data_IF_386308533952
#
_entry.id   IF_386308533952
#
_cell.length_a   1.000
_cell.length_b   1.000
_cell.length_c   1.000
_cell.angle_alpha   90.00
_cell.angle_beta   90.00
_cell.angle_gamma   90.00
#
_symmetry.space_group_name_H-M   'P 1'
#
loop_
_entity.id
_entity.type
_entity.pdbx_description
1 polymer ?
#
# COMPACT_ATOMS: atom_id res chain seq x y z
N UNK A 1 -22.00 19.82 -11.80
CA UNK A 1 -21.66 19.79 -9.85
C UNK A 1 -22.21 18.98 -9.40
N UNK A 2 -21.21 18.60 -8.10
CA UNK A 2 -22.23 17.00 -7.57
C UNK A 2 -23.04 18.36 -6.23
N UNK A 3 -24.16 17.57 -6.20
CA UNK A 3 -25.01 18.40 -5.09
C UNK A 3 -24.43 17.34 -3.44
N UNK A 4 -25.08 18.46 -2.24
CA UNK A 4 -24.62 18.30 -1.11
C UNK A 4 -25.23 16.46 -1.26
N UNK A 5 -26.45 16.41 -1.82
CA UNK A 5 -26.97 14.66 -1.42
C UNK A 5 -25.73 13.76 -2.24
N UNK A 6 -24.93 13.81 -2.99
CA UNK A 6 -24.25 13.10 -3.59
C UNK A 6 -22.60 13.53 -3.23
N UNK A 7 -22.12 13.01 -1.67
CA UNK A 7 -20.87 12.90 -1.70
C UNK A 7 -20.10 11.64 -1.75
N UNK A 8 -18.77 11.84 -1.91
CA UNK A 8 -18.22 11.09 -2.36
C UNK A 8 -17.69 10.42 -1.08
N UNK A 9 -17.63 9.25 -0.57
CA UNK A 9 -17.58 8.09 0.41
C UNK A 9 -16.34 7.13 0.05
N UNK A 10 -15.50 7.49 1.59
CA UNK A 10 -14.37 7.13 1.49
C UNK A 10 -14.43 6.04 2.67
N UNK A 11 -14.31 5.09 2.58
CA UNK A 11 -13.83 3.99 3.78
C UNK A 11 -12.27 3.78 3.78
N UNK A 12 -11.48 3.75 4.67
CA UNK A 12 -10.14 3.77 5.52
C UNK A 12 -10.43 2.53 6.40
N UNK A 13 -9.67 1.41 5.63
CA UNK A 13 -8.99 0.14 5.98
C UNK A 13 -7.63 0.01 6.52
N UNK A 14 -7.26 -0.52 7.56
CA UNK A 14 -5.90 -0.48 8.60
C UNK A 14 -5.82 -1.64 8.97
N UNK A 15 -4.70 -2.10 9.74
CA UNK A 15 -4.23 -2.87 10.56
C UNK A 15 -3.59 -2.34 11.95
N UNK A 16 -4.54 -2.12 12.57
CA UNK A 16 -4.75 -1.57 13.63
C UNK A 16 -2.71 -1.77 14.64
N UNK A 17 -2.59 -3.07 14.81
CA UNK A 17 -0.77 -3.86 15.17
C UNK A 17 -0.42 -3.05 13.90
N UNK A 18 -0.18 -3.03 13.05
CA UNK A 18 0.72 -2.00 12.05
C UNK A 18 0.56 -0.18 12.45
N UNK A 19 -0.43 0.67 12.68
CA UNK A 19 -0.48 1.65 13.25
C UNK A 19 0.31 1.88 14.42
N UNK A 20 0.38 0.39 15.57
CA UNK A 20 0.76 0.38 16.33
C UNK A 20 2.66 0.18 16.82
N UNK A 21 2.77 -0.47 15.63
CA UNK A 21 4.44 -0.93 15.95
C UNK A 21 5.09 0.16 14.62
N UNK A 22 4.11 1.44 14.13
CA UNK A 22 4.65 2.26 13.51
C UNK A 22 4.81 3.52 14.52
N UNK A 23 4.30 3.48 15.49
CA UNK A 23 4.16 4.48 16.19
C UNK A 23 3.17 5.31 16.38
N UNK A 24 1.96 4.98 16.04
CA UNK A 24 0.55 6.31 16.28
C UNK A 24 0.09 5.20 17.28
N UNK A 25 -0.22 6.44 17.97
CA UNK A 25 -0.67 6.31 19.68
C UNK A 25 0.48 6.76 20.42
N UNK A 26 1.68 6.68 20.35
CA UNK A 26 2.67 6.75 20.89
C UNK A 26 3.79 8.04 20.73
N UNK A 27 4.06 8.43 19.71
CA UNK A 27 5.14 8.88 19.13
C UNK A 27 4.30 10.24 18.36
N UNK A 28 3.74 9.78 17.21
CA UNK A 28 2.84 10.93 16.59
C UNK A 28 2.00 11.26 16.97
N UNK A 29 1.72 12.24 17.53
CA UNK A 29 0.56 13.37 17.63
C UNK A 29 -0.27 13.03 16.90
N UNK A 30 -1.68 13.14 17.92
CA UNK A 30 -3.06 12.68 16.94
C UNK A 30 -3.31 13.24 15.86
N UNK A 31 -2.91 14.24 15.29
CA UNK A 31 -2.97 15.24 13.88
C UNK A 31 -1.64 14.14 12.89
N UNK A 32 -1.05 13.71 12.84
CA UNK A 32 -0.16 13.62 12.42
C UNK A 32 0.09 12.19 11.16
N UNK A 33 -1.20 11.72 11.44
CA UNK A 33 -1.54 10.05 10.49
C UNK A 33 -2.09 10.26 9.13
N UNK A 34 -3.10 9.22 8.79
CA UNK A 34 -3.44 9.22 7.62
C UNK A 34 -5.04 9.89 7.88
N UNK A 35 -5.24 8.90 9.08
CA UNK A 35 -7.20 8.96 9.84
C UNK A 35 -6.75 10.71 9.66
N UNK A 36 -6.03 11.16 10.38
CA UNK A 36 -6.32 12.96 10.39
C UNK A 36 -6.33 13.50 8.96
N UNK A 37 -5.40 13.27 8.49
CA UNK A 37 -5.36 13.82 7.28
C UNK A 37 -6.73 13.54 6.13
N UNK A 38 -7.45 12.12 6.18
CA UNK A 38 -8.84 12.22 5.62
C UNK A 38 -9.76 12.96 6.28
N UNK A 39 -9.91 13.34 7.49
CA UNK A 39 -10.84 13.92 8.38
C UNK A 39 -10.63 15.49 8.36
N UNK A 40 -9.28 15.67 8.26
CA UNK A 40 -8.81 17.16 7.77
C UNK A 40 -9.47 17.54 6.24
N UNK A 41 -9.29 16.41 5.07
CA UNK A 41 -9.78 16.83 3.80
C UNK A 41 -10.77 16.75 4.08
N UNK A 42 -12.10 15.71 4.73
CA UNK A 42 -13.81 15.92 4.66
C UNK A 42 -14.19 16.96 5.26
N UNK A 43 -13.44 18.00 6.49
CA UNK A 43 -13.94 18.74 7.09
C UNK A 43 -13.56 20.25 5.73
N UNK A 44 -12.72 20.46 4.93
CA UNK A 44 -12.10 20.91 3.72
C UNK A 44 -13.30 21.07 2.88
N UNK A 45 -13.49 19.78 2.60
CA UNK A 45 -14.23 19.57 1.04
C UNK A 45 -15.67 18.76 1.47
N UNK A 46 -16.68 19.63 1.27
CA UNK A 46 -18.08 18.95 2.21
C UNK A 46 -18.66 18.18 1.10
N UNK A 47 -18.29 17.53 -0.48
CA UNK A 47 -18.43 16.73 -1.10
C UNK A 47 -17.46 15.07 -0.70
N UNK A 48 -16.55 15.14 0.18
CA UNK A 48 -16.06 14.10 0.32
C UNK A 48 -16.49 13.83 1.86
N UNK A 49 -16.73 12.26 2.07
CA UNK A 49 -17.25 11.95 3.23
C UNK A 49 -16.37 11.19 3.81
N UNK A 50 -15.61 11.00 4.89
CA UNK A 50 -14.76 9.46 5.54
C UNK A 50 -15.81 8.59 6.28
N UNK A 51 -16.54 7.68 5.70
CA UNK A 51 -18.17 7.45 5.66
C UNK A 51 -17.96 5.93 6.61
N UNK A 52 -16.73 5.31 5.99
CA UNK A 52 -16.25 3.73 7.40
C UNK A 52 -14.79 3.79 7.70
N UNK A 53 -14.84 3.27 8.52
CA UNK A 53 -13.32 2.81 9.10
C UNK A 53 -13.50 1.23 9.10
N UNK A 54 -12.26 0.52 8.77
CA UNK A 54 -12.17 -0.78 8.97
C UNK A 54 -11.24 -1.48 9.75
N UNK A 55 -10.80 -2.12 10.72
CA UNK A 55 -9.86 -2.69 11.20
C UNK A 55 -9.39 -4.20 11.03
N UNK A 56 -9.14 -4.56 10.63
CA UNK A 56 -8.51 -6.29 10.23
C UNK A 56 -8.25 -7.16 11.93
N UNK A 57 -7.76 -6.08 12.77
CA UNK A 57 -7.42 -6.43 14.18
C UNK A 57 -9.08 -7.16 15.00
N UNK A 58 -8.65 -7.93 16.07
CA UNK A 58 -9.68 -8.36 16.75
C UNK A 58 -9.67 -7.35 17.94
N UNK A 59 -10.33 -6.41 18.09
CA UNK A 59 -10.52 -5.36 18.95
C UNK A 59 -10.47 -5.30 20.70
N UNK A 60 -9.98 -7.04 20.91
CA UNK A 60 -9.71 -7.28 22.14
C UNK A 60 -8.27 -7.39 22.21
N UNK A 61 -7.99 -7.60 21.21
CA UNK A 61 -5.83 -8.05 21.05
C UNK A 61 -5.63 -5.77 20.75
N UNK A 62 -6.33 -4.89 20.38
CA UNK A 62 -5.85 -3.88 20.06
C UNK A 62 -5.33 -3.00 21.20
N UNK A 63 -4.53 -2.02 21.01
CA UNK A 63 -3.57 -1.34 21.95
C UNK A 63 -5.03 -0.18 22.18
N UNK A 64 -5.04 -0.02 23.50
CA UNK A 64 -6.49 0.97 23.85
C UNK A 64 -6.40 2.21 23.50
N UNK A 65 -5.22 2.56 23.53
CA UNK A 65 -5.01 4.25 22.81
C UNK A 65 -5.27 4.54 21.45
N UNK A 66 -5.14 3.27 20.22
CA UNK A 66 -5.06 3.22 19.25
C UNK A 66 -7.04 3.20 19.00
N UNK A 67 -7.79 2.53 19.44
CA UNK A 67 -9.45 1.98 19.82
C UNK A 67 -9.75 3.32 19.79
N UNK A 68 -9.49 3.72 21.27
CA UNK A 68 -9.85 5.25 21.97
C UNK A 68 -9.35 6.19 20.31
N UNK A 69 -8.68 6.70 20.19
CA UNK A 69 -8.07 7.68 18.96
C UNK A 69 -9.55 6.99 17.63
N UNK A 70 -9.56 5.91 17.15
CA UNK A 70 -10.56 5.82 16.47
C UNK A 70 -12.19 6.39 16.87
N UNK A 71 -12.51 5.91 17.98
CA UNK A 71 -13.98 6.06 18.50
C UNK A 71 -14.46 7.16 18.33
N UNK A 72 -12.73 8.15 18.98
CA UNK A 72 -12.69 10.18 18.96
C UNK A 72 -13.30 10.65 17.78
N UNK A 73 -13.19 9.96 16.71
CA UNK A 73 -13.76 10.23 14.97
C UNK A 73 -14.74 9.90 14.67
N UNK A 74 -15.68 9.67 15.71
CA UNK A 74 -16.93 9.84 15.18
C UNK A 74 -17.55 9.26 13.91
N UNK A 75 -16.35 8.66 13.53
CA UNK A 75 -16.63 7.82 11.88
C UNK A 75 -17.13 6.69 12.68
N UNK A 76 -17.80 5.57 11.76
CA UNK A 76 -18.34 4.44 11.81
C UNK A 76 -17.42 3.23 11.93
N UNK A 77 -17.02 2.79 13.22
CA UNK A 77 -15.75 1.83 13.13
C UNK A 77 -16.45 0.56 13.58
N UNK A 78 -15.95 -0.24 12.29
CA UNK A 78 -16.00 -1.91 12.00
C UNK A 78 -14.70 -3.04 11.89
N UNK A 79 -15.23 -3.65 12.41
CA UNK A 79 -14.20 -5.35 12.83
C UNK A 79 -14.41 -5.80 11.87
N UNK A 80 -13.47 -6.37 10.84
CA UNK A 80 -12.91 -7.26 10.42
C UNK A 80 -12.24 -8.85 10.55
N UNK A 81 -12.22 -9.15 12.07
CA UNK A 81 -10.83 -9.80 12.58
C UNK A 81 -10.46 -10.87 11.45
N UNK A 82 -9.32 -11.16 11.34
CA UNK A 82 -8.58 -11.96 10.66
C UNK A 82 -8.71 -13.15 11.67
N UNK A 83 -9.89 -13.65 11.29
CA UNK A 83 -9.90 -15.81 11.62
C UNK A 83 -8.44 -16.46 11.15
N UNK A 84 -7.52 -15.74 10.07
CA UNK A 84 -6.67 -16.71 9.79
C UNK A 84 -5.46 -16.33 10.46
N UNK A 85 -4.82 -15.32 11.38
CA UNK A 85 -4.14 -15.55 12.16
C UNK A 85 -4.18 -16.11 13.64
N UNK A 86 -5.53 -16.74 13.91
CA UNK A 86 -5.64 -17.14 15.48
C UNK A 86 -5.10 -18.58 15.32
N UNK A 87 -5.28 -19.43 13.64
CA UNK A 87 -5.17 -21.29 13.98
C UNK A 87 -3.83 -21.36 13.10
N UNK A 88 -2.10 -21.51 13.76
CA UNK A 88 -1.27 -22.00 12.40
C UNK A 88 -1.78 -23.06 11.50
N UNK A 89 -0.90 -22.69 10.91
CA UNK A 89 -1.12 -23.96 9.75
C UNK A 89 -0.82 -25.18 10.59
N UNK A 90 -0.32 -25.67 11.82
CA UNK A 90 -0.74 -26.54 12.50
C UNK A 90 -2.05 -26.71 13.44
N UNK A 91 -2.56 -26.29 13.24
CA UNK A 91 -4.39 -26.51 13.60
C UNK A 91 -4.79 -26.91 12.09
N UNK A 92 -5.08 -26.66 10.80
CA UNK A 92 -5.17 -27.24 10.03
C UNK A 92 -4.43 -28.58 9.74
N UNK A 93 -3.18 -28.37 10.16
CA UNK A 93 -2.66 -29.98 9.42
C UNK A 93 -2.56 -30.93 10.71
N UNK A 94 -3.01 -30.71 11.89
CA UNK A 94 -2.76 -31.48 13.01
C UNK A 94 -4.41 -31.73 12.75
N UNK A 95 -5.27 -31.84 11.80
CA UNK A 95 -6.82 -32.16 11.96
C UNK A 95 -7.06 -32.54 11.29
N UNK A 96 -6.61 -32.29 9.98
CA UNK A 96 -6.63 -32.67 8.63
C UNK A 96 -5.14 -32.88 7.80
N UNK A 97 -5.10 -34.45 7.96
CA UNK A 97 -3.34 -34.83 7.37
C UNK A 97 -4.04 -35.04 6.12
N UNK A 98 -3.47 -34.04 4.88
CA UNK A 98 -3.98 -33.86 3.72
C UNK A 98 -4.22 -32.65 2.89
N UNK A 99 -2.87 -32.20 3.08
CA UNK A 99 -2.61 -30.87 1.83
C UNK A 99 -3.16 -30.17 0.92
N UNK A 100 -3.93 -30.58 0.31
CA UNK A 100 -5.01 -29.95 -0.17
C UNK A 100 -6.44 -29.17 0.61
N UNK A 101 -6.50 -29.62 1.52
CA UNK A 101 -7.82 -29.11 2.34
C UNK A 101 -7.61 -27.94 3.29
N UNK A 102 -6.08 -28.28 4.00
CA UNK A 102 -5.57 -27.10 4.17
C UNK A 102 -5.63 -25.46 3.17
N UNK A 103 -5.11 -25.91 1.75
CA UNK A 103 -4.89 -24.90 0.95
C UNK A 103 -6.37 -23.98 0.64
N UNK A 104 -6.99 -25.22 0.48
CA UNK A 104 -8.59 -24.96 0.16
C UNK A 104 -9.13 -24.25 1.31
N UNK A 105 -9.15 -24.31 2.63
CA UNK A 105 -9.72 -23.85 4.01
C UNK A 105 -8.62 -22.87 3.94
N UNK A 106 -7.29 -22.35 3.69
CA UNK A 106 -7.28 -20.66 3.77
C UNK A 106 -7.79 -20.10 2.82
N UNK A 107 -7.77 -20.80 1.16
CA UNK A 107 -8.34 -19.71 0.60
C UNK A 107 -9.83 -19.42 0.89
N UNK A 108 -10.85 -20.05 1.16
CA UNK A 108 -11.96 -20.06 1.72
C UNK A 108 -12.42 -19.04 2.50
N UNK A 109 -11.45 -18.87 3.94
CA UNK A 109 -10.79 -18.51 5.18
C UNK A 109 -10.86 -17.19 4.15
N UNK A 110 -9.94 -16.86 3.63
CA UNK A 110 -9.60 -15.75 2.62
C UNK A 110 -10.68 -14.60 2.06
N UNK A 111 -11.53 -15.50 1.50
CA UNK A 111 -12.98 -15.61 0.32
C UNK A 111 -13.95 -14.89 1.33
N UNK A 112 -14.28 -15.37 2.98
CA UNK A 112 -15.40 -15.04 3.89
C UNK A 112 -14.64 -14.02 4.03
N UNK A 113 -13.40 -13.46 4.65
CA UNK A 113 -12.92 -12.49 5.16
C UNK A 113 -13.36 -11.36 4.17
N UNK A 114 -12.42 -11.38 2.78
CA UNK A 114 -12.97 -10.57 1.96
C UNK A 114 -14.41 -10.14 1.50
N UNK A 115 -15.46 -11.13 1.88
CA UNK A 115 -17.33 -11.08 1.23
C UNK A 115 -17.49 -9.98 2.31
N UNK A 116 -17.05 -10.25 3.73
CA UNK A 116 -17.18 -9.41 4.98
C UNK A 116 -17.01 -8.18 4.62
N UNK A 117 -15.72 -7.67 3.95
CA UNK A 117 -15.30 -6.86 3.93
C UNK A 117 -16.09 -5.79 3.08
N UNK A 118 -16.41 -6.54 1.83
CA UNK A 118 -17.61 -5.97 0.37
C UNK A 118 -18.78 -5.81 1.31
N UNK A 119 -19.13 -6.68 2.00
CA UNK A 119 -20.64 -6.37 2.47
C UNK A 119 -20.83 -5.39 3.74
N UNK A 120 -19.92 -4.48 4.08
CA UNK A 120 -19.57 -3.38 4.87
C UNK A 120 -19.77 -2.37 4.05
N UNK A 121 -18.76 -1.95 2.52
CA UNK A 121 -18.15 -1.14 1.95
C UNK A 121 -19.98 -1.34 1.31
N UNK A 122 -20.45 -2.12 0.68
CA UNK A 122 -22.03 -1.82 0.24
C UNK A 122 -22.77 -1.56 1.11
N UNK A 123 -23.04 -1.68 2.18
CA UNK A 123 -23.96 -1.21 3.34
C UNK A 123 -23.38 0.08 3.09
N UNK A 124 -22.36 0.74 3.24
CA UNK A 124 -22.12 2.27 3.44
C UNK A 124 -22.20 2.59 2.03
N UNK A 125 -22.78 2.40 1.02
CA UNK A 125 -22.45 2.86 0.17
C UNK A 125 -20.98 3.55 -0.04
N UNK A 126 -19.59 2.78 -0.14
CA UNK A 126 -18.47 3.22 0.05
C UNK A 126 -17.91 3.25 -1.66
N UNK A 127 -17.85 4.20 -1.99
CA UNK A 127 -17.19 4.66 -3.48
C UNK A 127 -15.63 4.95 -3.53
N UNK A 128 -15.02 4.82 -2.60
CA UNK A 128 -13.63 4.94 -2.57
C UNK A 128 -12.95 3.85 -1.16
N UNK A 129 -12.12 3.16 -1.60
CA UNK A 129 -11.41 2.27 -0.37
C UNK A 129 -9.84 2.65 -0.34
N UNK A 130 -9.42 3.14 0.64
CA UNK A 130 -8.15 3.28 0.75
C UNK A 130 -7.48 2.44 2.03
N UNK A 131 -6.24 1.83 1.58
CA UNK A 131 -5.60 1.03 2.55
C UNK A 131 -4.28 1.64 3.46
N UNK A 132 -4.41 1.85 4.18
CA UNK A 132 -3.08 2.18 5.10
C UNK A 132 -2.27 1.27 6.17
N UNK A 133 -1.06 0.84 5.70
CA UNK A 133 -0.83 -0.16 6.55
C UNK A 133 -1.77 -1.35 6.78
N UNK A 134 -2.15 -1.41 5.67
CA UNK A 134 -2.96 -3.09 5.53
C UNK A 134 -2.45 -4.42 5.12
N UNK A 135 -1.83 -4.79 5.91
CA UNK A 135 -0.80 -5.94 5.54
C UNK A 135 -1.66 -7.15 4.75
N UNK A 136 -2.60 -7.07 4.19
CA UNK A 136 -3.08 -8.52 4.05
C UNK A 136 -3.24 -7.63 2.40
N UNK A 137 -3.28 -8.64 1.86
CA UNK A 137 -3.51 -8.39 0.07
C UNK A 137 -5.06 -8.96 -0.51
N UNK A 138 -5.55 -7.78 -1.27
CA UNK A 138 -6.62 -7.62 -1.50
C UNK A 138 -6.93 -9.01 -2.53
N UNK A 139 -7.45 -9.81 -2.67
CA UNK A 139 -7.34 -11.09 -3.41
C UNK A 139 -8.82 -10.59 -4.32
N UNK A 140 -8.88 -11.93 -5.34
CA UNK A 140 -10.11 -11.66 -6.41
C UNK A 140 -11.24 -11.33 -5.77
N UNK A 141 -11.96 -11.48 -5.01
CA UNK A 141 -13.19 -11.26 -4.26
C UNK A 141 -13.48 -10.01 -4.24
N UNK A 142 -12.25 -8.89 -3.65
CA UNK A 142 -12.81 -7.23 -3.69
C UNK A 142 -12.31 -6.54 -4.69
N UNK A 143 -11.62 -6.99 -5.78
CA UNK A 143 -11.08 -6.68 -6.98
C UNK A 143 -11.72 -7.14 -7.73
N UNK A 144 -12.15 -8.43 -8.09
CA UNK A 144 -13.25 -9.20 -8.79
C UNK A 144 -12.20 -9.90 -9.77
N UNK A 145 -12.90 -11.04 -10.70
CA UNK A 145 -11.88 -11.87 -11.27
C UNK A 145 -11.70 -11.42 -12.42
N UNK A 146 -10.42 -11.49 -13.12
CA UNK A 146 -9.10 -10.43 -13.35
C UNK A 146 -9.84 -11.35 -15.34
N UNK A 147 -11.12 -11.91 -15.68
CA UNK A 147 -10.99 -13.01 -16.58
C UNK A 147 -11.74 -11.97 -17.96
N UNK A 148 -12.05 -10.43 -17.59
CA UNK A 148 -12.31 -9.17 -18.67
C UNK A 148 -11.33 -8.37 -18.26
N UNK A 149 -9.98 -9.03 -18.87
CA UNK A 149 -8.63 -7.63 -18.72
C UNK A 149 -8.92 -6.83 -19.70
N UNK A 150 -9.83 -6.56 -20.29
CA UNK A 150 -11.02 -5.90 -20.89
C UNK A 150 -11.67 -4.52 -20.08
N UNK A 151 -12.24 -5.10 -19.07
CA UNK A 151 -13.09 -4.11 -18.61
C UNK A 151 -12.16 -3.22 -17.58
N UNK A 152 -11.86 -1.96 -17.95
CA UNK A 152 -12.24 -0.18 -17.83
C UNK A 152 -11.29 0.35 -16.57
N UNK A 153 -10.37 -0.28 -15.64
CA UNK A 153 -9.67 -0.18 -15.09
C UNK A 153 -8.41 0.52 -15.46
N UNK A 154 -8.54 0.82 -17.09
CA UNK A 154 -7.23 1.09 -17.99
C UNK A 154 -7.07 2.49 -17.89
N UNK A 155 -6.66 2.68 -16.73
CA UNK A 155 -6.03 3.82 -16.19
C UNK A 155 -4.54 3.60 -16.63
N UNK A 156 -4.18 3.46 -17.91
CA UNK A 156 -3.10 4.21 -18.28
C UNK A 156 -2.43 3.36 -20.12
N UNK A 157 -3.73 2.89 -20.54
CA UNK A 157 -3.63 2.34 -21.78
C UNK A 157 -4.56 2.80 -22.42
N UNK A 158 -3.68 3.81 -23.68
CA UNK A 158 -4.20 4.20 -24.40
C UNK A 158 -4.39 3.55 -25.97
N UNK A 159 -5.86 2.77 -25.83
CA UNK A 159 -5.82 1.87 -26.58
C UNK A 159 -6.54 2.82 -28.17
N UNK A 160 -5.24 2.41 -28.78
CA UNK A 160 -5.92 2.28 -30.43
C UNK A 160 -7.65 0.82 -30.83
N UNK A 161 -8.37 1.00 -30.86
CA UNK A 161 -10.16 0.31 -31.34
C UNK A 161 -9.17 -0.73 -32.07
N UNK A 162 -9.45 -1.89 -31.67
CA UNK A 162 -9.29 -2.98 -32.47
C UNK A 162 -10.56 -4.11 -32.16
N UNK A 163 -11.74 -3.71 -33.20
CA UNK A 163 -13.03 -4.74 -32.58
C UNK A 163 -12.96 -5.63 -33.39
N UNK A 164 -13.08 -6.29 -31.53
CA UNK A 164 -13.59 -8.03 -31.84
C UNK A 164 -14.37 -8.59 -30.88
N UNK A 165 -15.36 -9.00 -31.80
CA UNK A 165 -16.83 -9.15 -31.73
C UNK A 165 -16.37 -10.40 -29.98
N UNK A 166 -16.89 -9.83 -29.02
CA UNK A 166 -16.66 -11.06 -27.65
C UNK A 166 -18.07 -11.30 -27.60
N UNK A 167 -18.25 -12.70 -27.68
CA UNK A 167 -19.72 -13.54 -27.64
C UNK A 167 -20.38 -13.29 -25.84
N UNK A 168 -21.42 -12.57 -26.23
CA UNK A 168 -21.79 -12.02 -24.71
C UNK A 168 -22.27 -13.93 -24.09
N UNK A 169 -21.68 -14.02 -23.18
CA UNK A 169 -21.72 -15.46 -21.51
C UNK A 169 -22.57 -13.96 -21.04
N UNK A 170 -23.67 -14.74 -20.87
CA UNK A 170 -24.63 -14.48 -19.87
C UNK A 170 -23.84 -14.61 -18.04
N UNK A 171 -22.83 -13.57 -17.42
CA UNK A 171 -21.86 -13.60 -16.57
C UNK A 171 -23.10 -13.75 -15.52
N UNK A 172 -23.28 -14.53 -14.58
CA UNK A 172 -23.96 -14.47 -13.01
C UNK A 172 -23.63 -13.14 -12.76
N UNK A 173 -24.24 -12.25 -12.12
CA UNK A 173 -24.52 -10.93 -10.69
C UNK A 173 -22.73 -11.23 -10.48
N UNK A 174 -21.88 -10.20 -11.54
CA UNK A 174 -20.69 -9.85 -10.71
C UNK A 174 -20.28 -9.29 -9.30
N UNK A 175 -20.71 -9.85 -8.83
CA UNK A 175 -19.94 -9.91 -7.02
C UNK A 175 -18.93 -8.36 -6.26
N UNK A 176 -18.12 -8.25 -7.42
CA UNK A 176 -17.03 -7.41 -7.33
C UNK A 176 -17.54 -6.23 -6.67
N UNK A 177 -16.11 -5.63 -6.00
CA UNK A 177 -16.61 -4.09 -5.28
C UNK A 177 -17.16 -2.97 -6.16
N UNK A 178 -16.99 -3.10 -7.43
CA UNK A 178 -16.67 -2.08 -8.50
C UNK A 178 -16.59 -0.70 -8.00
N UNK A 179 -16.15 -0.46 -6.99
CA UNK A 179 -15.55 0.71 -6.35
C UNK A 179 -13.97 0.61 -6.68
N UNK A 180 -13.42 1.66 -6.47
CA UNK A 180 -11.83 1.85 -6.16
C UNK A 180 -11.02 1.96 -5.34
N UNK A 181 -9.80 1.04 -5.24
CA UNK A 181 -9.19 0.63 -4.19
C UNK A 181 -7.69 1.23 -4.65
N UNK A 182 -7.54 2.12 -3.58
CA UNK A 182 -6.05 3.24 -3.33
C UNK A 182 -5.12 2.18 -2.30
N UNK A 183 -3.54 2.13 -2.16
CA UNK A 183 -3.25 2.03 -1.08
C UNK A 183 -1.99 3.35 -1.11
N UNK A 184 -1.63 3.63 0.11
CA UNK A 184 -0.91 4.65 0.34
C UNK A 184 0.16 3.97 1.28
N UNK A 185 1.66 4.40 0.76
CA UNK A 185 2.96 3.79 2.05
C UNK A 185 3.72 4.74 2.07
N UNK A 186 4.22 5.05 3.26
CA UNK A 186 5.47 5.58 3.71
C UNK A 186 6.82 5.49 2.83
N UNK A 187 6.58 4.76 1.49
CA UNK A 187 8.02 4.50 1.23
C UNK A 187 7.75 5.20 -0.20
N UNK A 188 8.58 5.68 -1.17
CA UNK A 188 8.85 5.35 -2.48
C UNK A 188 8.91 3.61 -3.15
N UNK A 189 7.84 3.74 -3.84
CA UNK A 189 7.92 2.44 -4.03
C UNK A 189 8.39 2.23 -5.57
N UNK A 190 8.68 3.55 -6.06
CA UNK A 190 9.69 3.31 -8.02
C UNK A 190 10.32 2.79 -7.81
N UNK A 191 11.71 3.02 -6.08
CA UNK A 191 13.38 1.97 -6.01
C UNK A 191 12.04 0.55 -5.80
N UNK A 192 11.95 0.25 -5.94
CA UNK A 192 11.56 -1.42 -6.03
C UNK A 192 12.51 -1.99 -4.56
N UNK A 193 11.33 -1.14 -3.52
CA UNK A 193 11.63 -1.27 -2.09
C UNK A 193 12.24 -2.67 -1.40
N UNK A 194 13.31 -2.61 -0.18
CA UNK A 194 13.21 -3.72 0.34
C UNK A 194 12.31 -4.19 0.83
N UNK A 195 12.64 -4.75 2.16
CA UNK A 195 11.45 -5.45 3.21
C UNK A 195 11.15 -4.12 4.34
N UNK A 196 12.08 -3.13 3.89
CA UNK A 196 12.21 -1.87 5.00
C UNK A 196 12.92 -0.85 4.23
N UNK A 197 11.60 -0.09 4.04
CA UNK A 197 12.41 1.18 2.77
C UNK A 197 12.85 1.96 3.79
N UNK A 198 12.92 2.04 4.83
CA UNK A 198 13.31 3.27 5.42
C UNK A 198 14.69 2.90 5.88
N UNK A 199 15.01 1.92 6.50
CA UNK A 199 16.48 1.16 6.64
C UNK A 199 17.32 0.88 5.20
N UNK A 200 16.37 0.94 4.03
CA UNK A 200 17.18 1.02 2.57
C UNK A 200 17.75 2.62 2.79
N UNK A 201 16.50 3.59 2.54
CA UNK A 201 16.93 4.70 2.43
C UNK A 201 17.95 5.52 3.71
N UNK A 202 18.30 4.91 4.70
CA UNK A 202 18.86 5.35 5.41
C UNK A 202 20.57 4.43 4.91
N UNK A 203 20.42 3.10 5.02
CA UNK A 203 21.65 2.55 4.47
C UNK A 203 22.22 3.42 3.52
N UNK A 204 21.80 3.74 1.91
CA UNK A 204 21.83 4.40 0.88
C UNK A 204 22.48 5.79 1.65
N UNK A 205 21.72 6.48 2.24
CA UNK A 205 22.48 7.67 3.18
C UNK A 205 24.01 7.50 3.59
N UNK A 206 23.82 6.42 4.29
CA UNK A 206 25.32 6.15 5.06
C UNK A 206 26.26 5.85 4.18
N UNK A 207 25.95 4.72 3.38
CA UNK A 207 26.95 4.48 2.47
C UNK A 207 27.51 5.59 1.52
N UNK A 208 26.39 6.17 0.70
CA UNK A 208 27.20 7.66 0.13
C UNK A 208 28.08 8.84 0.65
N UNK A 209 27.57 8.56 1.69
CA UNK A 209 28.45 9.82 2.79
C UNK A 209 29.57 9.57 3.06
N UNK A 210 30.31 8.07 2.67
CA UNK A 210 31.33 7.67 2.88
C UNK A 210 32.25 8.05 1.31
N UNK A 211 31.62 7.90 0.42
CA UNK A 211 32.32 8.52 -0.94
C UNK A 211 32.68 10.03 -0.73
N UNK A 212 34.19 10.07 -0.62
CA UNK A 212 35.06 11.13 -0.82
C UNK A 212 34.66 11.80 -2.49
N UNK A 213 33.95 13.04 -3.20
CA UNK A 213 34.24 12.86 -4.13
C UNK A 213 35.64 12.91 -4.80
N UNK A 214 36.88 12.94 -4.36
CA UNK A 214 38.05 12.65 -4.85
C UNK A 214 38.66 11.44 -5.06
N UNK A 215 38.38 10.19 -4.23
CA UNK A 215 39.28 9.03 -4.51
C UNK A 215 38.54 7.71 -4.40
N UNK A 216 37.06 7.42 -4.94
CA UNK A 216 36.70 5.77 -5.32
C UNK A 216 36.25 5.59 -6.48
N UNK A 217 36.70 6.03 -7.60
CA UNK A 217 36.54 5.60 -8.74
C UNK A 217 37.45 4.90 -9.65
N UNK A 218 37.12 3.38 -9.99
CA UNK A 218 38.27 2.41 -10.41
C UNK A 218 37.20 2.14 -11.78
N UNK A 219 38.30 1.92 -12.88
CA UNK A 219 37.45 1.28 -14.28
C UNK A 219 37.84 -0.61 -14.39
N UNK A 220 36.64 -0.59 -15.13
CA UNK A 220 36.70 -1.81 -14.92
C UNK A 220 35.68 -2.22 -16.52
N UNK A 221 36.23 -2.94 -17.48
CA UNK A 221 36.25 -3.01 -18.62
C UNK A 221 35.91 -1.69 -19.48
N UNK A 222 36.49 -0.41 -19.63
CA UNK A 222 36.45 0.66 -19.74
C UNK A 222 35.14 1.60 -18.94
N UNK A 223 34.43 0.74 -17.93
CA UNK A 223 33.36 1.37 -17.27
C UNK A 223 33.86 1.94 -16.10
N UNK A 224 33.30 3.05 -15.70
CA UNK A 224 33.28 4.07 -14.10
C UNK A 224 32.70 3.44 -13.19
N UNK A 225 33.10 3.00 -12.62
CA UNK A 225 32.48 2.54 -10.81
C UNK A 225 32.68 3.41 -9.85
N UNK A 226 31.87 3.83 -8.58
CA UNK A 226 31.98 4.09 -7.44
C UNK A 226 32.39 2.68 -7.09
N UNK A 227 33.69 2.60 -6.20
CA UNK A 227 34.23 1.39 -5.13
C UNK A 227 33.73 1.60 -4.12
N UNK A 228 33.29 1.50 -3.14
CA UNK A 228 32.49 1.24 -1.98
C UNK A 228 33.12 0.44 -0.79
N UNK A 229 34.01 0.81 -0.13
CA UNK A 229 34.15 -0.68 0.89
C UNK A 229 33.14 -0.69 1.67
N UNK A 230 32.44 -2.41 2.14
CA UNK A 230 31.45 -2.78 2.91
C UNK A 230 32.36 -3.43 4.15
N UNK A 231 31.21 -2.81 5.55
CA UNK A 231 31.82 -2.90 6.91
C UNK A 231 31.18 -4.43 7.25
N UNK A 232 31.89 -5.92 7.31
CA UNK A 232 31.23 -6.93 7.79
C UNK A 232 31.57 -6.73 9.76
N UNK A 233 30.40 -5.59 9.99
CA UNK A 233 30.80 -5.19 11.60
C UNK A 233 29.44 -5.75 12.28
N UNK A 234 30.32 -6.34 13.12
CA UNK A 234 29.65 -7.22 14.28
C UNK A 234 28.86 -6.33 14.74
N UNK A 235 29.32 -5.25 15.20
CA UNK A 235 28.27 -4.36 16.35
C UNK A 235 27.43 -2.97 15.43
N UNK A 236 27.27 -3.24 13.91
CA UNK A 236 26.42 -2.42 12.82
C UNK A 236 24.56 -1.90 13.89
N UNK A 237 24.66 -0.72 13.29
CA UNK A 237 23.15 -0.20 14.49
C UNK A 237 21.87 -1.00 13.73
N UNK A 238 22.17 -1.80 12.47
CA UNK A 238 21.33 -2.58 11.97
C UNK A 238 20.95 -3.88 12.21
N UNK A 239 19.44 -4.67 12.08
CA UNK A 239 19.55 -5.79 11.77
C UNK A 239 20.11 -7.02 11.31
N UNK A 240 20.75 -6.04 10.09
CA UNK A 240 21.16 -6.93 8.86
C UNK A 240 22.51 -6.38 9.03
N UNK A 241 23.46 -7.29 8.59
CA UNK A 241 24.61 -6.59 7.57
C UNK A 241 25.23 -6.08 7.00
N UNK A 242 26.04 -5.17 6.29
CA UNK A 242 26.05 -4.40 5.54
C UNK A 242 26.01 -4.97 4.32
N UNK A 243 26.39 -6.37 3.95
CA UNK A 243 26.70 -6.78 2.99
C UNK A 243 25.58 -7.86 2.44
N UNK A 244 24.38 -7.89 3.22
CA UNK A 244 23.40 -8.57 2.84
C UNK A 244 22.54 -7.37 2.43
N UNK A 245 22.13 -6.37 3.31
CA UNK A 245 21.69 -5.18 2.73
C UNK A 245 22.37 -4.39 1.35
N UNK A 246 23.56 -4.35 1.20
CA UNK A 246 23.85 -4.07 -0.01
C UNK A 246 23.47 -4.93 -1.30
N UNK A 247 23.69 -6.45 -0.64
CA UNK A 247 23.16 -7.42 -1.83
C UNK A 247 21.70 -7.39 -2.31
N UNK A 248 21.03 -7.08 -0.80
CA UNK A 248 19.42 -7.02 -1.62
C UNK A 248 19.30 -5.70 -1.85
N UNK A 249 19.71 -3.89 -1.51
CA UNK A 249 19.48 -3.44 -2.48
C UNK A 249 19.99 -3.24 -3.91
N UNK A 250 21.35 -3.50 -3.87
CA UNK A 250 21.88 -2.99 -5.23
C UNK A 250 22.25 -4.06 -5.94
N UNK A 251 21.99 -5.39 -5.76
CA UNK A 251 21.91 -6.82 -6.47
C UNK A 251 20.57 -6.23 -7.69
N UNK A 252 19.77 -5.57 -7.84
CA UNK A 252 18.93 -5.32 -8.64
C UNK A 252 18.88 -4.59 -9.54
N UNK A 253 19.91 -3.91 -9.52
CA UNK A 253 20.28 -2.97 -10.33
C UNK A 253 21.73 -2.98 -11.66
N UNK A 254 21.17 -3.10 -12.87
CA UNK A 254 22.22 -3.95 -13.84
C UNK A 254 23.47 -3.12 -13.62
N UNK A 255 24.93 -4.07 -13.31
CA UNK A 255 25.79 -3.55 -13.39
C UNK A 255 26.04 -2.99 -12.06
N UNK A 256 25.67 -3.18 -10.84
CA UNK A 256 26.01 -3.31 -9.54
C UNK A 256 26.71 -4.28 -9.00
N UNK A 257 27.63 -4.87 -8.68
CA UNK A 257 27.83 -5.70 -8.05
C UNK A 257 28.72 -5.65 -6.93
N UNK A 258 28.85 -7.06 -5.99
CA UNK A 258 29.29 -6.79 -4.74
C UNK A 258 31.02 -8.35 -4.99
N UNK A 259 32.54 -7.47 -4.72
CA UNK A 259 33.79 -8.48 -4.48
C UNK A 259 34.19 -8.43 -3.35
N UNK A 260 34.48 -9.75 -2.92
CA UNK A 260 35.60 -9.80 -1.80
C UNK A 260 37.13 -9.85 -2.50
N UNK A 261 37.78 -8.51 -2.11
CA UNK A 261 39.36 -8.75 -2.87
C UNK A 261 40.50 -8.24 -1.32
N UNK A 262 41.00 -9.10 -1.26
CA UNK A 262 41.87 -8.83 -0.16
C UNK A 262 41.39 -9.09 1.47
N UNK A 263 40.22 -9.92 1.68
CA UNK A 263 39.88 -10.20 2.72
C UNK A 263 38.26 -9.04 2.76
N UNK A 264 38.10 -8.07 2.12
CA UNK A 264 37.18 -6.77 1.89
C UNK A 264 36.23 -6.73 1.15
N UNK A 265 35.04 -6.38 1.67
CA UNK A 265 34.08 -6.69 0.49
C UNK A 265 33.80 -5.18 -0.02
N UNK A 266 33.64 -4.85 -1.57
CA UNK A 266 33.34 -3.99 -1.97
C UNK A 266 32.25 -3.55 -2.89
N UNK A 267 31.34 -3.04 -2.72
CA UNK A 267 30.65 -2.45 -3.89
C UNK A 267 30.98 -1.50 -4.66
N UNK A 268 30.54 -2.56 -6.07
CA UNK A 268 30.65 -1.72 -7.26
C UNK A 268 29.73 -1.52 -7.93
N UNK A 269 29.32 0.40 -7.83
CA UNK A 269 28.18 1.25 -8.26
C UNK A 269 28.57 1.82 -9.88
N UNK A 270 28.08 1.47 -10.75
CA UNK A 270 28.24 1.84 -12.04
C UNK A 270 28.12 3.83 -11.97
N UNK A 271 28.47 4.56 -12.42
CA UNK A 271 28.44 6.06 -12.63
C UNK A 271 27.76 6.47 -13.16
N UNK A 272 27.07 5.88 -14.31
CA UNK A 272 25.77 6.09 -15.08
C UNK A 272 24.38 5.56 -14.41
N UNK A 273 24.78 4.80 -12.90
CA UNK A 273 23.39 4.31 -12.51
C UNK A 273 22.29 5.61 -12.03
N UNK A 274 21.18 4.98 -12.08
CA UNK A 274 19.74 6.18 -11.88
C UNK A 274 20.30 7.07 -10.39
N UNK A 275 20.31 8.43 -10.87
CA UNK A 275 20.09 9.61 -10.01
C UNK A 275 19.68 8.43 -8.40
N UNK A 276 18.59 8.66 -8.52
CA UNK A 276 17.70 7.83 -7.80
C UNK A 276 18.04 6.91 -6.27
N UNK A 277 19.72 6.01 -7.32
CA UNK A 277 20.30 4.99 -6.50
C UNK A 277 21.33 6.27 -5.44
N UNK A 278 21.81 7.28 -5.66
CA UNK A 278 22.78 8.21 -5.07
C UNK A 278 21.71 9.07 -4.47
N UNK A 279 21.03 8.82 -4.33
CA UNK A 279 19.86 9.88 -3.93
C UNK A 279 19.34 9.31 -2.62
N UNK A 280 19.69 9.56 -1.51
CA UNK A 280 19.24 8.98 -0.25
C UNK A 280 17.91 10.10 0.05
N UNK A 281 16.75 9.47 -0.65
CA UNK A 281 15.51 10.29 -0.53
C UNK A 281 14.78 8.42 -0.33
N UNK A 282 13.34 8.69 0.26
CA UNK A 282 12.32 7.88 0.13
C UNK A 282 11.46 8.95 0.12
N UNK A 283 9.98 8.29 0.46
CA UNK A 283 8.83 9.36 0.56
C UNK A 283 7.56 8.62 0.91
N UNK A 284 6.46 8.96 0.35
CA UNK A 284 5.64 7.95 0.18
C UNK A 284 4.45 8.15 -1.09
N UNK A 285 3.84 7.22 -1.44
CA UNK A 285 3.50 6.88 -2.67
C UNK A 285 1.70 6.09 -2.35
N UNK A 286 1.18 7.11 -3.30
CA UNK A 286 -0.32 7.03 -3.57
C UNK A 286 -0.74 6.66 -4.77
N UNK A 287 -1.23 5.14 -5.15
CA UNK A 287 -1.27 4.31 -6.60
C UNK A 287 -2.71 3.46 -6.28
N UNK A 288 -3.01 3.02 -7.50
CA UNK A 288 -4.41 2.18 -7.24
C UNK A 288 -4.03 0.64 -7.27
N UNK A 289 -4.85 -0.11 -6.64
CA UNK A 289 -4.34 -1.56 -6.31
C UNK A 289 -4.97 -2.17 -7.18
N UNK A 290 -4.32 -2.76 -8.02
CA UNK A 290 -4.52 -3.91 -9.05
C UNK A 290 -4.32 -5.69 -8.68
N UNK A 291 -4.97 -6.04 -9.54
CA UNK A 291 -4.89 -7.97 -9.38
C UNK A 291 -3.30 -7.72 -9.53
N UNK A 292 -2.37 -7.62 -9.60
CA UNK A 292 -0.70 -7.91 -9.63
C UNK A 292 -0.42 -7.64 -8.48
N UNK A 293 -1.35 -7.29 -7.33
CA UNK A 293 -0.83 -7.31 -5.99
C UNK A 293 0.08 -5.85 -5.23
N UNK A 294 -0.74 -5.01 -5.54
CA UNK A 294 -0.17 -3.56 -5.17
C UNK A 294 1.04 -3.02 -6.68
N UNK A 295 0.73 -3.46 -7.64
CA UNK A 295 1.69 -2.87 -9.21
C UNK A 295 0.79 -1.74 -9.57
N UNK A 296 -0.37 -1.18 -9.11
CA UNK A 296 -1.14 -0.49 -10.13
C UNK A 296 -0.44 0.64 -10.35
N UNK A 297 -1.21 1.41 -11.22
CA UNK A 297 -0.60 3.18 -11.72
C UNK A 297 -0.61 3.74 -10.17
N UNK A 298 0.68 4.40 -10.17
CA UNK A 298 0.94 5.63 -9.20
C UNK A 298 0.36 6.84 -9.96
N UNK A 299 -0.52 7.29 -8.78
CA UNK A 299 -1.64 8.71 -9.17
C UNK A 299 -0.71 10.13 -8.88
N UNK A 300 0.10 9.90 -7.64
CA UNK A 300 0.88 11.15 -7.00
C UNK A 300 1.97 10.32 -6.50
N UNK A 301 3.06 10.82 -6.50
CA UNK A 301 4.38 10.83 -5.65
C UNK A 301 4.72 12.54 -5.05
N UNK A 302 4.85 12.12 -3.52
CA UNK A 302 5.88 13.74 -3.39
C UNK A 302 6.75 13.72 -3.50
N UNK A 303 7.52 14.54 -3.99
CA UNK A 303 8.88 14.69 -3.80
C UNK A 303 9.62 14.22 -2.74
N UNK A 304 10.52 13.43 -2.34
CA UNK A 304 11.30 12.85 -1.68
C UNK A 304 11.57 13.36 -0.32
N UNK A 305 10.86 12.22 0.60
CA UNK A 305 11.45 13.04 1.74
C UNK A 305 13.33 13.03 2.24
N UNK A 306 14.09 14.67 2.65
CA UNK A 306 15.19 13.74 2.39
C UNK A 306 15.47 13.35 3.68
N UNK A 307 16.70 12.13 3.60
CA UNK A 307 17.29 11.17 4.32
C UNK A 307 18.67 12.49 4.50
N UNK A 308 18.27 12.62 5.94
CA UNK A 308 19.85 13.53 6.47
C UNK A 308 20.94 12.49 7.32
N UNK A 309 22.02 13.43 7.28
CA UNK A 309 23.20 12.63 7.54
C UNK A 309 22.62 12.80 9.50
N UNK A 310 22.73 11.43 10.22
CA UNK A 310 23.11 11.55 11.28
C UNK A 310 21.26 10.72 11.86
N UNK A 311 20.12 10.75 10.63
CA UNK A 311 18.73 10.20 11.01
C UNK A 311 18.81 8.62 12.08
N UNK A 312 18.10 8.92 12.32
CA UNK A 312 17.68 7.40 13.32
C UNK A 312 16.65 6.84 12.77
N UNK A 313 16.34 5.44 12.22
CA UNK A 313 15.07 4.49 11.60
C UNK A 313 13.95 5.23 11.81
N UNK A 314 13.68 5.80 13.30
CA UNK A 314 12.21 6.04 13.80
C UNK A 314 12.17 8.19 12.95
N UNK A 315 13.09 8.31 13.56
CA UNK A 315 13.08 10.23 12.82
C UNK A 315 12.54 10.26 11.17
N UNK A 316 13.49 9.34 10.15
CA UNK A 316 12.93 9.49 8.88
C UNK A 316 11.73 8.53 8.98
N UNK A 317 11.34 7.65 9.83
CA UNK A 317 10.01 7.30 9.44
C UNK A 317 9.11 8.47 9.60
N UNK A 318 8.82 9.33 10.83
CA UNK A 318 8.50 10.00 11.22
C UNK A 318 8.05 10.80 10.22
N UNK A 319 8.79 11.74 9.30
CA UNK A 319 8.71 12.53 8.68
C UNK A 319 8.43 12.08 7.10
N UNK A 320 8.52 10.36 6.83
CA UNK A 320 7.23 9.82 5.85
C UNK A 320 5.84 10.01 5.94
N UNK A 321 6.08 9.73 7.12
CA UNK A 321 4.66 9.89 7.42
C UNK A 321 3.74 10.90 7.57
N UNK A 322 4.90 12.48 7.79
CA UNK A 322 4.20 13.43 7.02
C UNK A 322 3.71 13.85 5.76
N UNK A 323 5.04 13.14 5.06
CA UNK A 323 5.21 13.24 3.39
C UNK A 323 4.08 12.62 3.04
N UNK A 324 2.90 10.93 4.04
CA UNK A 324 2.51 10.12 3.81
C UNK A 324 0.85 11.11 3.56
N UNK A 325 0.62 12.21 4.20
CA UNK A 325 -0.42 12.50 4.65
C UNK A 325 -0.84 13.18 3.76
N UNK A 326 0.71 14.23 3.14
CA UNK A 326 0.61 15.18 1.57
C UNK A 326 0.27 14.34 0.61
N UNK A 327 0.66 13.50 0.54
CA UNK A 327 0.62 12.65 -0.23
C UNK A 327 -0.83 11.75 -0.47
N UNK A 328 -1.29 11.51 0.15
CA UNK A 328 -2.74 10.94 0.25
C UNK A 328 -4.01 11.64 0.07
N UNK A 329 -3.98 13.57 0.89
CA UNK A 329 -4.56 14.42 0.63
C UNK A 329 -4.91 14.88 -0.60
N UNK A 330 -3.84 15.25 -1.67
CA UNK A 330 -2.96 15.18 -2.61
C UNK A 330 -3.70 14.67 -3.78
N UNK A 331 -3.25 12.91 -3.24
CA UNK A 331 -3.65 11.63 -4.40
C UNK A 331 -5.19 11.88 -4.30
N UNK A 332 -5.88 12.02 -3.51
CA UNK A 332 -7.36 11.96 -3.57
C UNK A 332 -7.88 13.20 -4.43
N UNK A 333 -7.84 14.46 -4.12
CA UNK A 333 -8.05 15.54 -4.88
C UNK A 333 -7.89 15.11 -6.32
N UNK A 334 -6.58 14.57 -6.80
CA UNK A 334 -6.40 14.44 -8.00
C UNK A 334 -6.95 13.19 -8.68
N UNK A 335 -7.16 11.98 -7.57
CA UNK A 335 -8.23 10.97 -8.54
C UNK A 335 -9.59 11.61 -8.82
N UNK A 336 -9.73 12.72 -8.10
CA UNK A 336 -11.64 13.06 -7.92
C UNK A 336 -11.31 14.17 -9.14
N UNK A 337 -10.21 14.76 -9.73
CA UNK A 337 -10.51 15.75 -10.95
C UNK A 337 -10.31 14.96 -12.29
N UNK A 338 -10.82 13.50 -12.28
CA UNK A 338 -10.27 12.37 -13.34
C UNK A 338 -11.42 12.21 -13.67
N UNK A 339 -12.14 12.89 -15.28
CA UNK A 339 -13.17 12.38 -15.08
C UNK A 339 -13.86 10.58 -15.21
N UNK A 340 -12.77 9.98 -16.10
CA UNK A 340 -13.05 8.49 -15.80
C UNK A 340 -13.06 7.98 -14.05
N UNK A 341 -12.68 8.49 -13.27
CA UNK A 341 -13.17 8.22 -11.94
C UNK A 341 -14.04 8.41 -11.01
N UNK A 342 -14.87 9.66 -12.04
CA UNK A 342 -15.68 10.01 -10.93
C UNK A 342 -16.63 8.82 -12.42
N UNK A 343 -16.84 8.54 -13.58
CA UNK A 343 -17.34 7.85 -13.74
C UNK A 343 -17.74 6.52 -13.67
N UNK A 344 -16.38 5.72 -12.66
CA UNK A 344 -16.41 4.84 -12.21
C UNK A 344 -17.07 4.74 -11.04
N UNK A 345 -16.90 5.94 -10.19
CA UNK A 345 -17.77 5.98 -8.76
C UNK A 345 -19.59 5.69 -9.28
N UNK A 346 -19.21 6.89 -10.23
CA UNK A 346 -21.48 6.77 -10.62
C UNK A 346 -21.82 5.13 -10.83
N UNK A 347 -21.08 4.32 -11.54
CA UNK A 347 -21.24 3.00 -11.65
C UNK A 347 -21.22 2.44 -10.69
N UNK A 348 -20.22 2.80 -9.42
CA UNK A 348 -20.02 1.89 -8.46
C UNK A 348 -21.78 2.14 -7.52
N UNK A 349 -22.15 3.28 -7.73
CA UNK A 349 -23.30 4.04 -6.70
C UNK A 349 -24.41 2.90 -7.51
N UNK A 350 -24.71 2.83 -8.91
CA UNK A 350 -25.44 2.19 -9.47
C UNK A 350 -25.72 0.61 -8.45
N UNK A 351 -24.29 -0.47 -9.17
CA UNK A 351 -24.40 -1.30 -7.95
C UNK A 351 -24.73 -1.55 -6.76
N UNK A 352 -24.34 -0.46 -6.04
CA UNK A 352 -24.67 -0.53 -4.69
C UNK A 352 -26.47 -0.63 -4.20
N UNK A 353 -26.68 0.39 -5.10
CA UNK A 353 -27.95 0.65 -4.96
C UNK A 353 -28.95 -0.87 -5.49
N UNK A 354 -28.62 -1.83 -6.89
CA UNK A 354 -29.22 -2.77 -6.99
C UNK A 354 -28.92 -3.85 -6.60
N UNK A 355 -27.72 -3.48 -5.26
CA UNK A 355 -27.54 -5.32 -5.08
C UNK A 355 -28.19 -4.50 -3.08
N UNK A 356 -29.00 -3.65 -2.94
CA UNK A 356 -29.55 -3.19 -1.60
C UNK A 356 -31.19 -4.12 -2.09
N UNK A 357 -31.92 -3.72 -3.38
CA UNK A 357 -32.49 -3.84 -3.56
C UNK A 357 -32.92 -5.25 -3.62
N UNK A 358 -31.73 -6.03 -3.78
CA UNK A 358 -32.01 -7.39 -4.07
C UNK A 358 -32.22 -8.27 -3.21
N UNK A 359 -31.02 -7.59 -1.95
CA UNK A 359 -31.13 -7.80 -0.47
C UNK A 359 -32.24 -7.64 0.14
N UNK A 360 -32.53 -6.25 0.42
CA UNK A 360 -34.08 -5.99 1.72
C UNK A 360 -35.20 -6.01 0.40
N UNK A 361 -35.52 -7.22 0.28
CA UNK A 361 -36.83 -7.05 -0.82
C UNK A 361 -38.10 -6.51 -0.04
N UNK A 362 -38.51 -6.85 0.78
CA UNK A 362 -39.55 -6.41 2.33
C UNK A 362 -39.78 -5.24 2.24
N UNK A 363 -38.71 -4.00 1.75
CA UNK A 363 -38.69 -2.35 1.61
C UNK A 363 -39.43 -1.90 0.53
N UNK A 364 -39.59 -2.57 -0.61
CA UNK A 364 -40.37 -2.04 -1.56
C UNK A 364 -42.03 -1.80 -1.39
N UNK A 365 -41.72 -0.81 -1.20
CA UNK A 365 -43.36 -0.09 -1.01
C UNK A 365 -43.51 0.53 -2.69
N UNK A 366 -44.38 -0.62 -3.37
CA UNK A 366 -44.90 -0.29 -4.30
C UNK A 366 -45.50 0.94 -4.90
#
# INVERSE_FOLDING_TARGET
MLSAHNKIRICYISSGRELFSEGVGHIFKDEQDSLAALLNLQKNHPYIELALIILDDDPKNLNRKILDRFLRSKVPLAFVPSSTWAKPISYYLKNYPGLSAAKEAKKLAKITYELKILDLLRKNDIDILISDSYVRLFGSTLLGSNNHSGSNNHYGSSSNNKNGNSKNKNSLLNFDYGGLIFNIHPADTSINPGISPTEDALFRQRLFSRINRKQNFVLIDNKKYYKIELFENKKATFKENELEAARRIFGKYEGCFIENINQSWFLFVPRDCSRGIFSAKTGATFHFIDHGIDTGKKITFSNSTPVRKGDSAQGLRNRNYETKNIVLTRGVLMILKDKQVIQNILTNKIKNNFYKHLLEPSKIKL
#
